data_IF_614248527888
#
_entry.id   IF_614248527888
#
_cell.length_a   1.000
_cell.length_b   1.000
_cell.length_c   1.000
_cell.angle_alpha   90.00
_cell.angle_beta   90.00
_cell.angle_gamma   90.00
#
_symmetry.space_group_name_H-M   'P 1'
#
loop_
_entity.id
_entity.type
_entity.pdbx_description
1 polymer ?
#
# COMPACT_ATOMS: atom_id res chain seq x y z
N UNK A 1 -10.48 12.75 -8.73
CA UNK A 1 -9.08 12.01 -8.63
C UNK A 1 -8.38 11.12 -8.01
N UNK A 2 -9.27 9.70 -7.87
CA UNK A 2 -8.97 9.10 -7.10
C UNK A 2 -7.51 8.47 -7.69
N UNK A 3 -6.51 8.47 -7.58
CA UNK A 3 -5.31 7.56 -7.95
C UNK A 3 -5.22 6.46 -6.87
N UNK A 4 -6.07 5.30 -7.78
CA UNK A 4 -5.73 3.44 -7.57
C UNK A 4 -5.03 3.35 -8.26
N UNK A 5 -3.36 3.75 -7.51
CA UNK A 5 -2.23 3.21 -8.30
C UNK A 5 -1.97 1.88 -8.22
N UNK A 6 -2.47 0.73 -8.13
CA UNK A 6 -1.79 -0.72 -7.83
C UNK A 6 -0.39 -1.16 -9.14
N UNK A 7 0.96 -0.37 -8.38
CA UNK A 7 1.88 -0.06 -8.90
C UNK A 7 2.19 -1.91 -8.52
N UNK A 8 2.01 -3.10 -9.17
CA UNK A 8 3.12 -3.92 -9.00
C UNK A 8 4.71 -3.74 -9.49
N UNK A 9 5.63 -3.75 -8.29
CA UNK A 9 6.70 -3.30 -8.60
C UNK A 9 7.61 -4.15 -9.33
N UNK A 10 7.63 -4.14 -10.95
CA UNK A 10 8.56 -5.67 -11.31
C UNK A 10 10.21 -5.50 -10.93
N UNK A 11 9.85 -6.07 -9.93
CA UNK A 11 11.36 -5.71 -8.94
C UNK A 11 11.37 -6.98 -7.30
N UNK A 12 11.12 -7.88 -7.57
CA UNK A 12 11.75 -8.88 -6.59
C UNK A 12 10.88 -8.86 -4.89
N UNK A 13 10.16 -8.12 -4.95
CA UNK A 13 8.65 -7.63 -4.03
C UNK A 13 7.85 -8.02 -3.98
N UNK A 14 7.03 -8.86 -4.39
CA UNK A 14 6.22 -9.10 -5.04
C UNK A 14 4.39 -9.14 -3.36
N UNK A 15 3.86 -8.17 -3.14
CA UNK A 15 3.51 -8.61 -1.72
C UNK A 15 2.74 -7.08 -1.53
N UNK A 16 3.61 -6.00 -1.99
CA UNK A 16 3.32 -4.56 -0.63
C UNK A 16 2.34 -3.75 -1.53
N UNK A 17 1.45 -3.45 -1.15
CA UNK A 17 0.25 -2.47 -1.43
C UNK A 17 0.35 -1.19 -0.64
N UNK A 18 -0.22 -0.33 -0.95
CA UNK A 18 -0.62 1.01 -0.56
C UNK A 18 -2.05 1.51 -1.18
N UNK A 19 -2.73 2.02 0.16
CA UNK A 19 -3.82 2.73 -0.07
C UNK A 19 -3.55 4.01 0.35
N UNK A 20 -4.06 5.08 -0.43
CA UNK A 20 -3.84 6.86 -0.26
C UNK A 20 -5.47 6.87 0.30
N UNK A 21 -5.62 7.66 1.68
CA UNK A 21 -6.91 7.69 2.61
C UNK A 21 -7.31 9.04 2.07
N UNK A 22 -6.13 10.39 2.41
CA UNK A 22 -6.49 11.27 2.08
C UNK A 22 -5.10 12.41 1.49
N UNK A 23 -4.95 13.27 1.41
CA UNK A 23 -3.79 14.42 1.33
C UNK A 23 -2.50 13.84 2.22
N UNK A 24 -3.18 13.44 3.40
CA UNK A 24 -2.06 13.21 4.14
C UNK A 24 -2.21 11.89 4.97
N UNK A 25 -2.53 10.73 4.69
CA UNK A 25 -2.50 9.50 5.45
C UNK A 25 -2.69 8.83 3.77
N UNK A 26 -1.37 7.51 4.12
CA UNK A 26 -1.05 6.49 3.13
C UNK A 26 -1.05 5.02 4.28
N UNK A 27 -2.19 4.62 4.06
CA UNK A 27 -1.62 2.95 4.74
C UNK A 27 -0.97 2.16 3.28
N UNK A 28 -0.26 1.29 3.86
CA UNK A 28 0.77 0.59 3.22
C UNK A 28 0.50 -0.93 3.98
N UNK A 29 0.70 -1.95 3.01
CA UNK A 29 0.24 -3.49 3.74
C UNK A 29 1.14 -4.43 3.02
N UNK A 30 0.97 -5.52 3.48
CA UNK A 30 1.77 -6.67 2.42
C UNK A 30 0.50 -7.73 1.95
N UNK A 31 -0.03 -8.12 1.08
CA UNK A 31 -0.68 -9.03 0.94
C UNK A 31 -0.40 -10.59 0.84
N UNK A 32 -0.46 -11.36 1.44
CA UNK A 32 -0.28 -12.70 1.95
C UNK A 32 -1.37 -13.89 1.93
N UNK A 33 -1.27 -14.83 1.68
CA UNK A 33 -2.01 -15.64 1.60
C UNK A 33 -3.04 -16.02 2.32
N UNK A 34 -2.74 -15.43 3.37
CA UNK A 34 -4.14 -15.27 4.80
C UNK A 34 -4.36 -13.69 4.88
N UNK A 35 -4.45 -13.24 4.08
CA UNK A 35 -5.31 -11.73 4.12
C UNK A 35 -4.00 -10.78 4.13
N UNK A 36 -4.10 -9.69 4.67
CA UNK A 36 -3.20 -7.73 4.65
C UNK A 36 -2.43 -8.80 6.11
N UNK A 37 -1.26 -8.20 6.03
CA UNK A 37 0.27 -8.52 7.19
C UNK A 37 1.00 -7.19 7.13
N UNK A 38 1.05 -6.66 8.20
CA UNK A 38 2.63 -5.87 7.90
C UNK A 38 1.67 -4.74 7.48
N UNK A 39 0.34 -4.07 8.17
CA UNK A 39 -0.37 -2.55 7.93
C UNK A 39 0.27 -1.26 8.89
N UNK A 40 0.65 -0.42 7.88
CA UNK A 40 0.91 0.21 8.68
C UNK A 40 0.94 2.05 7.99
N UNK A 41 0.13 2.82 9.18
CA UNK A 41 -0.19 3.81 8.26
C UNK A 41 0.84 4.93 9.02
N UNK A 42 1.30 5.46 7.55
CA UNK A 42 2.53 6.42 7.33
C UNK A 42 1.48 8.17 6.85
N UNK A 43 2.19 9.05 7.77
CA UNK A 43 1.43 10.26 7.62
C UNK A 43 2.56 11.06 6.16
N UNK A 44 2.20 11.55 5.45
CA UNK A 44 2.83 12.53 4.16
C UNK A 44 2.84 13.94 5.02
N UNK A 45 4.43 14.05 5.29
CA UNK A 45 4.86 14.96 6.06
C UNK A 45 5.13 15.62 5.04
#
# INVERSE_FOLDING_TARGET
MIQETLKLWSGNRNGQFSIRINKKWRVCFEWQSDGPENVEITDDH
#
